data_IF_353250209033
#
_entry.id   IF_353250209033
#
_cell.length_a   1.000
_cell.length_b   1.000
_cell.length_c   1.000
_cell.angle_alpha   90.00
_cell.angle_beta   90.00
_cell.angle_gamma   90.00
#
_symmetry.space_group_name_H-M   'P 1'
#
loop_
_entity.id
_entity.type
_entity.pdbx_description
1 polymer ?
#
# COMPACT_ATOMS: atom_id res chain seq x y z
N UNK A 1 11.97 -10.21 -30.62
CA UNK A 1 11.61 -9.10 -29.75
C UNK A 1 10.94 -8.31 -30.91
N UNK A 2 10.04 -7.96 -30.12
CA UNK A 2 8.74 -6.92 -30.91
C UNK A 2 9.41 -5.50 -30.98
N UNK A 3 9.03 -4.90 -32.46
CA UNK A 3 10.15 -3.59 -31.78
C UNK A 3 9.31 -2.85 -30.98
N UNK A 4 9.91 -2.17 -29.76
CA UNK A 4 9.59 -1.35 -28.85
C UNK A 4 8.65 -0.39 -29.11
N UNK A 5 8.17 0.07 -30.59
CA UNK A 5 7.17 1.07 -31.41
C UNK A 5 5.86 0.48 -32.03
N UNK A 6 5.94 -1.22 -32.12
CA UNK A 6 4.85 -1.28 -32.51
C UNK A 6 3.87 -1.50 -31.25
N UNK A 7 2.74 -1.15 -32.52
CA UNK A 7 1.07 -1.31 -31.27
C UNK A 7 0.85 -2.18 -30.28
N UNK A 8 0.43 -1.99 -29.32
CA UNK A 8 0.55 -3.25 -28.13
C UNK A 8 -0.59 -3.80 -29.07
N UNK A 9 -1.04 -5.31 -28.51
CA UNK A 9 -2.05 -5.63 -28.77
C UNK A 9 -2.67 -5.94 -27.51
N UNK A 10 -4.05 -5.72 -27.43
CA UNK A 10 -4.63 -5.92 -26.14
C UNK A 10 -4.81 -7.18 -25.79
N UNK A 11 -4.71 -8.54 -25.96
CA UNK A 11 -4.85 -10.08 -25.05
C UNK A 11 -3.49 -10.18 -24.62
N UNK A 12 -2.53 -9.34 -24.89
CA UNK A 12 -1.05 -9.70 -24.56
C UNK A 12 -0.76 -8.55 -23.22
N UNK A 13 -1.82 -7.58 -22.93
CA UNK A 13 -2.05 -7.23 -21.87
C UNK A 13 -2.77 -6.91 -20.64
N UNK A 14 -3.97 -8.12 -21.07
CA UNK A 14 -4.83 -8.37 -20.34
C UNK A 14 -5.07 -9.41 -20.17
N UNK A 15 -4.45 -10.50 -21.25
CA UNK A 15 -4.99 -11.96 -20.47
C UNK A 15 -4.74 -12.48 -19.12
N UNK A 16 -3.79 -11.96 -18.82
CA UNK A 16 -3.20 -12.40 -17.19
C UNK A 16 -3.86 -12.03 -15.75
N UNK A 17 -5.02 -10.80 -16.41
CA UNK A 17 -5.82 -10.18 -15.32
C UNK A 17 -7.09 -10.99 -15.09
N UNK A 18 -7.66 -11.52 -14.04
CA UNK A 18 -8.70 -12.23 -13.54
C UNK A 18 -10.04 -11.13 -13.52
N UNK A 19 -10.90 -10.97 -14.47
CA UNK A 19 -11.66 -10.19 -14.83
C UNK A 19 -12.88 -10.81 -14.04
N UNK A 20 -13.12 -12.54 -13.82
CA UNK A 20 -14.35 -13.28 -13.50
C UNK A 20 -14.72 -12.55 -12.28
N UNK A 21 -16.07 -12.75 -11.83
CA UNK A 21 -16.53 -12.32 -10.45
C UNK A 21 -16.80 -11.27 -10.81
N UNK A 22 -16.19 -10.13 -11.20
CA UNK A 22 -16.29 -8.24 -11.34
C UNK A 22 -17.28 -8.48 -12.72
N UNK A 23 -18.43 -7.17 -11.94
CA UNK A 23 -19.52 -6.91 -12.79
C UNK A 23 -19.33 -5.36 -13.40
N UNK A 24 -18.24 -4.48 -12.84
CA UNK A 24 -17.17 -3.30 -13.67
C UNK A 24 -15.86 -3.80 -13.46
N UNK A 25 -15.22 -2.45 -14.09
CA UNK A 25 -13.72 -2.14 -13.95
C UNK A 25 -13.63 -1.21 -14.29
N UNK A 26 -12.39 -0.06 -13.13
CA UNK A 26 -11.86 1.15 -13.04
C UNK A 26 -11.26 1.29 -14.38
N UNK A 27 -11.09 2.71 -15.26
CA UNK A 27 -10.03 2.94 -15.91
C UNK A 27 -9.48 4.53 -15.60
N UNK A 28 -8.27 4.73 -15.00
CA UNK A 28 -8.25 6.26 -14.66
C UNK A 28 -7.86 6.67 -16.04
N UNK A 29 -8.46 7.59 -16.27
CA UNK A 29 -7.97 8.70 -17.05
C UNK A 29 -7.86 9.85 -17.52
N UNK A 30 -6.38 10.59 -17.71
CA UNK A 30 -6.16 12.06 -17.36
C UNK A 30 -6.29 12.64 -18.47
N UNK A 31 -6.83 12.14 -19.76
CA UNK A 31 -6.37 12.42 -21.21
C UNK A 31 -4.96 12.33 -21.80
N UNK A 32 -4.04 12.51 -20.92
CA UNK A 32 -2.75 12.00 -21.96
C UNK A 32 -2.63 11.09 -22.23
N UNK A 33 -1.80 10.64 -23.27
CA UNK A 33 -1.56 9.70 -24.34
C UNK A 33 -1.76 8.00 -23.69
N UNK A 34 -0.89 8.15 -22.87
CA UNK A 34 -0.74 6.88 -22.42
C UNK A 34 -2.32 6.27 -21.59
N UNK A 35 -2.81 7.37 -20.92
CA UNK A 35 -4.05 6.99 -20.20
C UNK A 35 -5.40 6.52 -21.06
N UNK A 36 -5.37 7.05 -22.39
CA UNK A 36 -5.81 7.37 -23.55
C UNK A 36 -6.03 5.89 -24.08
N UNK A 37 -4.88 5.39 -24.30
CA UNK A 37 -4.11 4.40 -24.94
C UNK A 37 -4.71 3.24 -23.86
N UNK A 38 -4.43 3.38 -22.79
CA UNK A 38 -4.91 2.45 -21.65
C UNK A 38 -6.71 2.00 -22.05
N UNK A 39 -7.17 3.16 -21.72
CA UNK A 39 -8.37 3.24 -22.11
C UNK A 39 -9.29 2.21 -23.59
N UNK A 40 -8.96 2.52 -24.38
CA UNK A 40 -9.49 2.34 -25.69
C UNK A 40 -8.47 0.77 -25.67
N UNK A 41 -7.21 0.46 -25.26
CA UNK A 41 -7.11 -1.15 -25.66
C UNK A 41 -7.99 -1.63 -24.48
N UNK A 42 -8.45 -1.27 -23.06
CA UNK A 42 -9.27 -2.44 -22.46
C UNK A 42 -10.36 -2.54 -23.04
N UNK A 43 -10.79 -1.41 -23.65
CA UNK A 43 -12.00 -1.65 -24.43
C UNK A 43 -12.02 -2.83 -25.27
N UNK A 44 -11.14 -2.66 -26.65
CA UNK A 44 -11.29 -3.51 -27.20
C UNK A 44 -10.50 -4.98 -26.54
N UNK A 45 -10.16 -4.92 -25.75
CA UNK A 45 -10.21 -6.34 -25.06
C UNK A 45 -11.68 -6.85 -24.21
N UNK A 46 -12.02 -6.34 -23.44
CA UNK A 46 -13.22 -6.27 -23.23
C UNK A 46 -14.09 -6.43 -24.11
N UNK A 47 -14.04 -5.75 -24.79
CA UNK A 47 -15.47 -6.20 -26.39
C UNK A 47 -15.23 -7.61 -26.68
N UNK A 48 -14.49 -8.43 -26.69
CA UNK A 48 -14.22 -9.81 -27.15
C UNK A 48 -14.33 -10.78 -25.85
N UNK A 49 -14.34 -10.07 -25.16
CA UNK A 49 -14.89 -10.91 -23.32
C UNK A 49 -16.65 -11.14 -23.54
N UNK A 50 -17.50 -12.69 -24.16
CA UNK A 50 -18.82 -11.94 -24.06
C UNK A 50 -19.46 -12.12 -22.97
N UNK A 51 -18.86 -12.00 -21.33
CA UNK A 51 -19.49 -11.75 -20.53
C UNK A 51 -18.40 -11.07 -19.67
N UNK A 52 -17.10 -10.09 -20.43
CA UNK A 52 -16.81 -9.31 -19.45
C UNK A 52 -17.30 -8.52 -18.72
N UNK A 53 -16.73 -7.57 -17.92
CA UNK A 53 -17.33 -6.58 -17.14
C UNK A 53 -17.52 -5.39 -17.86
N UNK A 54 -18.19 -4.16 -17.27
CA UNK A 54 -18.57 -3.32 -17.51
C UNK A 54 -17.30 -2.42 -17.35
N UNK A 55 -16.99 -1.07 -18.22
CA UNK A 55 -15.42 -0.54 -18.49
C UNK A 55 -15.96 1.18 -17.79
N UNK A 56 -15.72 1.19 -16.81
CA UNK A 56 -15.83 2.67 -16.20
C UNK A 56 -14.86 3.80 -16.39
N UNK A 57 -14.83 4.43 -17.18
CA UNK A 57 -13.67 5.30 -17.42
C UNK A 57 -13.93 6.60 -15.94
N UNK A 58 -12.44 6.77 -15.29
CA UNK A 58 -12.90 8.19 -14.52
C UNK A 58 -11.54 8.71 -14.46
N UNK A 59 -12.33 10.06 -14.39
CA UNK A 59 -11.18 11.55 -14.28
C UNK A 59 -11.04 12.03 -13.23
N UNK A 60 -10.06 12.60 -12.63
CA UNK A 60 -9.66 13.21 -11.51
C UNK A 60 -8.90 14.81 -11.99
N UNK A 61 -10.30 15.50 -11.46
CA UNK A 61 -9.94 16.98 -11.75
C UNK A 61 -9.49 17.39 -10.18
N UNK A 62 -8.13 17.51 -9.82
CA UNK A 62 -7.01 18.63 -9.03
C UNK A 62 -7.76 19.41 -9.02
N UNK A 63 -8.35 20.25 -9.76
CA UNK A 63 -8.64 21.73 -10.30
C UNK A 63 -7.25 23.06 -10.03
N UNK A 64 -6.06 22.08 -10.57
CA UNK A 64 -4.82 22.88 -10.25
C UNK A 64 -4.42 23.74 -11.03
N UNK A 65 -5.17 23.89 -12.20
CA UNK A 65 -4.91 24.39 -13.75
C UNK A 65 -6.49 25.01 -13.63
N UNK A 66 -6.72 25.72 -14.67
CA UNK A 66 -7.69 26.58 -15.30
C UNK A 66 -8.13 25.47 -16.44
N UNK A 67 -7.57 25.22 -16.84
CA UNK A 67 -8.29 24.36 -18.34
C UNK A 67 -8.43 22.87 -17.62
N UNK A 68 -7.88 22.24 -16.88
CA UNK A 68 -8.08 20.79 -16.45
C UNK A 68 -10.12 20.29 -16.14
N UNK A 69 -10.74 21.46 -16.07
CA UNK A 69 -12.03 20.86 -16.34
C UNK A 69 -12.29 21.29 -17.55
N UNK A 70 -12.06 21.63 -18.80
CA UNK A 70 -12.05 21.64 -20.07
C UNK A 70 -11.54 20.30 -20.24
N UNK A 71 -10.10 19.75 -19.68
CA UNK A 71 -9.47 18.31 -20.32
C UNK A 71 -11.09 17.56 -19.99
N UNK A 72 -11.27 17.45 -18.83
CA UNK A 72 -12.07 16.19 -18.16
C UNK A 72 -13.40 16.29 -19.04
N UNK A 73 -13.90 16.84 -19.06
CA UNK A 73 -15.27 17.38 -20.37
C UNK A 73 -14.54 16.77 -21.68
N UNK A 74 -14.30 17.04 -21.95
CA UNK A 74 -12.92 16.30 -23.67
C UNK A 74 -13.02 14.61 -23.57
N UNK A 75 -12.11 14.63 -22.37
CA UNK A 75 -12.38 12.46 -21.93
C UNK A 75 -13.18 12.30 -21.87
N UNK A 76 -14.98 12.67 -21.28
CA UNK A 76 -16.27 12.47 -21.51
C UNK A 76 -16.44 12.35 -22.53
N UNK A 77 -16.48 13.13 -23.32
CA UNK A 77 -17.09 13.55 -25.39
C UNK A 77 -16.06 12.37 -25.55
N UNK A 78 -14.88 12.33 -25.73
CA UNK A 78 -14.39 10.93 -26.00
C UNK A 78 -14.56 9.45 -26.17
N UNK A 79 -14.71 9.20 -24.22
CA UNK A 79 -15.49 8.31 -24.00
C UNK A 79 -17.13 8.17 -24.20
N UNK A 80 -18.13 8.85 -24.44
CA UNK A 80 -18.96 8.58 -24.60
C UNK A 80 -19.38 8.30 -25.73
N UNK A 81 -18.49 8.75 -27.47
CA UNK A 81 -18.29 8.59 -28.39
C UNK A 81 -18.04 7.30 -29.16
N UNK A 82 -17.56 6.32 -28.06
CA UNK A 82 -17.17 5.11 -27.75
C UNK A 82 -18.02 4.12 -27.10
N UNK A 83 -19.13 4.57 -26.21
CA UNK A 83 -20.29 4.17 -25.68
C UNK A 83 -19.66 3.59 -24.36
N UNK A 84 -18.96 4.57 -24.04
CA UNK A 84 -18.09 4.16 -22.28
C UNK A 84 -18.78 4.69 -21.27
N UNK A 85 -18.95 4.72 -20.10
CA UNK A 85 -19.16 5.20 -19.27
C UNK A 85 -18.09 5.88 -18.64
N UNK A 86 -18.27 7.64 -18.36
CA UNK A 86 -17.18 8.31 -17.63
C UNK A 86 -17.71 9.08 -16.22
N UNK A 87 -17.17 9.00 -15.52
CA UNK A 87 -17.33 10.09 -14.52
C UNK A 87 -16.03 10.96 -14.53
N UNK A 88 -15.95 12.21 -14.02
CA UNK A 88 -15.26 12.82 -13.21
C UNK A 88 -15.19 13.45 -11.94
N UNK A 89 -14.67 12.89 -11.10
CA UNK A 89 -14.41 13.69 -9.68
C UNK A 89 -13.44 14.48 -9.10
N UNK A 90 -13.70 15.50 -8.91
CA UNK A 90 -13.31 16.76 -8.45
C UNK A 90 -12.30 16.34 -6.77
N UNK A 91 -11.00 16.99 -6.60
CA UNK A 91 -10.48 17.04 -5.40
C UNK A 91 -11.04 18.65 -4.83
N UNK A 92 -12.04 18.47 -3.90
CA UNK A 92 -12.52 18.84 -2.99
C UNK A 92 -11.91 20.04 -1.95
N UNK A 93 -11.40 19.49 -1.52
CA UNK A 93 -10.38 19.26 0.08
C UNK A 93 -9.57 21.09 -0.20
N UNK A 94 -9.08 21.27 0.73
CA UNK A 94 -8.20 22.00 0.98
C UNK A 94 -6.90 21.49 0.33
N UNK A 95 -6.39 22.29 -0.31
CA UNK A 95 -5.28 22.28 -0.56
C UNK A 95 -4.08 22.87 0.01
N UNK A 96 -2.44 21.91 0.18
CA UNK A 96 -2.27 22.36 1.19
C UNK A 96 -0.61 23.26 0.03
N UNK A 97 -0.21 24.70 1.13
CA UNK A 97 0.55 25.08 0.94
C UNK A 97 2.16 24.31 0.28
N UNK A 98 2.69 23.10 0.66
CA UNK A 98 3.44 22.41 0.49
C UNK A 98 2.84 21.11 0.24
N UNK A 99 4.23 20.28 -0.58
CA UNK A 99 3.70 19.14 -0.93
C UNK A 99 2.61 18.79 -2.07
N UNK A 100 2.03 19.89 -2.47
CA UNK A 100 1.05 19.79 -3.11
C UNK A 100 0.44 18.26 -4.07
N UNK A 101 1.67 18.44 -4.70
CA UNK A 101 2.13 16.97 -5.70
C UNK A 101 1.56 15.73 -4.97
N UNK A 102 2.27 15.46 -3.67
CA UNK A 102 1.99 14.53 -2.77
C UNK A 102 0.78 14.17 -2.32
N UNK A 103 0.33 15.30 -2.05
CA UNK A 103 -1.39 15.45 -1.83
C UNK A 103 -2.58 14.99 -3.38
N UNK A 104 -1.88 15.94 -3.88
CA UNK A 104 -3.07 15.65 -5.40
C UNK A 104 -2.49 13.79 -5.56
N UNK A 105 -1.73 13.46 -5.63
CA UNK A 105 -1.17 12.02 -5.73
C UNK A 105 -1.97 10.82 -4.82
N UNK A 106 -2.42 11.65 -3.34
CA UNK A 106 -3.19 11.16 -2.42
C UNK A 106 -4.64 10.90 -2.73
N UNK A 107 -4.83 12.40 -2.77
CA UNK A 107 -6.48 12.37 -3.44
C UNK A 107 -7.32 11.62 -4.60
N UNK A 108 -6.14 11.53 -5.12
CA UNK A 108 -6.11 10.82 -6.50
C UNK A 108 -6.74 9.33 -6.22
N UNK A 109 -5.53 8.81 -5.63
CA UNK A 109 -6.24 7.29 -5.10
C UNK A 109 -7.21 7.47 -4.51
N UNK A 110 -7.85 7.94 -3.13
CA UNK A 110 -8.75 8.41 -2.72
C UNK A 110 -9.93 8.07 -3.45
N UNK A 111 -9.59 9.25 -4.38
CA UNK A 111 -10.84 9.41 -5.12
C UNK A 111 -11.32 7.96 -6.51
N UNK A 112 -10.03 7.66 -7.12
CA UNK A 112 -10.77 6.66 -8.22
C UNK A 112 -10.84 4.66 -6.71
N UNK A 113 -10.66 5.00 -6.22
CA UNK A 113 -10.73 4.15 -5.23
C UNK A 113 -12.75 3.96 -4.28
N UNK A 114 -12.80 5.21 -3.95
CA UNK A 114 -14.41 5.59 -4.00
C UNK A 114 -15.19 5.16 -5.41
N UNK A 115 -14.51 5.44 -6.38
CA UNK A 115 -15.28 5.47 -7.66
C UNK A 115 -15.10 3.72 -8.42
N UNK A 116 -14.21 3.39 -7.51
CA UNK A 116 -14.07 1.58 -7.43
C UNK A 116 -15.33 1.40 -6.75
N UNK A 117 -15.37 1.28 -5.12
CA UNK A 117 -16.16 1.02 -4.26
C UNK A 117 -17.70 0.94 -4.63
N UNK A 118 -18.28 2.05 -5.36
CA UNK A 118 -19.17 2.82 -5.76
C UNK A 118 -20.05 1.81 -7.06
N UNK A 119 -19.30 1.83 -8.02
CA UNK A 119 -19.02 0.76 -8.96
C UNK A 119 -19.24 -0.82 -8.55
N UNK A 120 -19.21 -0.95 -7.40
CA UNK A 120 -18.87 -2.10 -6.85
C UNK A 120 -17.76 -3.01 -7.31
N UNK A 121 -16.69 -2.72 -7.87
CA UNK A 121 -15.67 -3.39 -8.34
C UNK A 121 -14.39 -2.98 -6.90
N UNK A 122 -13.21 -3.97 -7.29
CA UNK A 122 -12.33 -3.88 -6.23
C UNK A 122 -10.90 -3.66 -7.31
N UNK A 123 -11.46 -2.90 -8.93
CA UNK A 123 -9.99 -3.26 -9.88
C UNK A 123 -10.06 -1.83 -10.57
N UNK A 124 -8.55 -1.08 -10.20
CA UNK A 124 -8.63 -0.06 -10.73
C UNK A 124 -7.61 -0.12 -12.23
N UNK A 125 -7.56 0.44 -13.25
CA UNK A 125 -6.07 0.25 -14.01
C UNK A 125 -5.51 1.59 -14.25
N UNK A 126 -4.29 1.42 -14.27
CA UNK A 126 -3.69 2.85 -14.31
C UNK A 126 -2.46 2.76 -15.65
N UNK A 127 -2.19 3.59 -16.21
CA UNK A 127 -1.37 3.65 -17.57
C UNK A 127 -0.25 4.28 -17.13
N UNK A 128 0.61 3.42 -16.06
CA UNK A 128 2.30 3.59 -16.23
C UNK A 128 2.84 2.71 -16.99
N UNK A 129 3.77 2.75 -17.74
CA UNK A 129 4.75 2.68 -18.51
C UNK A 129 5.98 2.27 -18.25
N UNK A 130 6.66 1.45 -18.95
CA UNK A 130 8.25 1.11 -18.81
C UNK A 130 9.34 2.25 -18.83
N UNK A 131 8.71 3.29 -19.58
CA UNK A 131 9.31 4.81 -19.17
C UNK A 131 8.86 5.25 -17.78
N UNK A 132 8.04 5.41 -16.83
CA UNK A 132 7.96 5.52 -15.96
C UNK A 132 8.58 5.10 -14.69
N UNK A 133 8.45 3.42 -15.20
CA UNK A 133 9.38 2.26 -14.23
C UNK A 133 10.92 3.15 -14.53
N UNK A 134 11.56 3.34 -15.91
CA UNK A 134 12.45 3.90 -15.85
C UNK A 134 13.18 5.55 -14.99
N UNK A 135 12.45 6.15 -15.38
CA UNK A 135 12.01 7.58 -14.39
C UNK A 135 12.34 7.26 -13.16
N UNK A 136 11.22 6.51 -12.80
CA UNK A 136 11.33 6.27 -11.09
C UNK A 136 12.06 6.06 -10.33
N UNK A 137 12.83 4.77 -11.20
CA UNK A 137 14.21 4.33 -10.69
C UNK A 137 15.25 5.04 -10.47
N UNK A 138 15.72 6.05 -11.94
CA UNK A 138 16.63 6.86 -11.99
C UNK A 138 16.92 8.12 -10.22
N UNK A 139 15.20 8.18 -10.37
CA UNK A 139 14.77 9.05 -9.03
C UNK A 139 15.11 8.46 -8.14
N UNK A 140 14.94 7.05 -7.73
CA UNK A 140 15.33 6.56 -6.58
C UNK A 140 16.51 6.58 -6.47
N UNK A 141 17.19 5.83 -7.08
CA UNK A 141 18.84 5.85 -7.02
C UNK A 141 19.69 6.85 -6.69
N UNK A 142 19.20 7.75 -7.16
CA UNK A 142 19.83 9.04 -6.97
C UNK A 142 19.56 9.77 -4.94
N UNK A 143 18.94 8.77 -4.60
CA UNK A 143 18.51 9.29 -3.40
C UNK A 143 18.91 7.97 -2.51
N UNK A 144 19.56 7.19 -3.19
CA UNK A 144 20.06 5.77 -2.33
C UNK A 144 19.16 4.54 -2.68
N UNK A 145 18.20 4.53 -3.14
CA UNK A 145 17.62 3.44 -3.97
C UNK A 145 16.92 2.52 -2.74
N UNK A 146 17.84 1.96 -1.76
CA UNK A 146 17.50 0.68 -1.16
C UNK A 146 16.47 -0.33 -1.60
N UNK A 147 14.98 -0.80 -0.81
CA UNK A 147 13.89 -1.55 -1.39
C UNK A 147 13.17 -0.51 -2.39
N UNK A 148 13.69 0.88 -2.39
CA UNK A 148 12.83 1.65 -3.89
C UNK A 148 12.89 0.92 -5.10
N UNK A 149 14.18 0.83 -5.39
CA UNK A 149 15.20 -0.16 -6.29
C UNK A 149 14.24 -1.08 -7.52
N UNK A 150 13.07 -1.47 -6.27
CA UNK A 150 12.16 -2.48 -7.25
C UNK A 150 11.04 -1.58 -8.04
N UNK A 151 11.57 -0.18 -8.41
CA UNK A 151 10.70 0.36 -9.26
C UNK A 151 8.91 0.64 -8.55
N UNK A 152 8.17 0.43 -9.74
CA UNK A 152 6.70 0.51 -9.43
C UNK A 152 5.89 -0.71 -9.43
N UNK A 153 5.20 -1.13 -8.72
CA UNK A 153 4.36 -2.01 -8.44
C UNK A 153 3.81 -2.55 -9.46
N UNK A 154 3.46 -3.79 -10.10
CA UNK A 154 2.30 -4.36 -11.09
C UNK A 154 0.55 -3.91 -10.74
N UNK A 155 0.92 -4.48 -9.59
CA UNK A 155 -0.51 -4.02 -8.36
C UNK A 155 -0.29 -3.17 -7.24
N UNK A 156 -0.95 -2.92 -6.60
CA UNK A 156 -0.67 -2.08 -5.45
C UNK A 156 -2.59 -2.16 -4.73
N UNK A 157 -2.18 -2.95 -3.49
CA UNK A 157 -3.66 -2.86 -2.67
C UNK A 157 -3.82 -1.24 -1.74
N UNK A 158 -4.93 -0.61 -2.23
CA UNK A 158 -5.13 0.75 -1.32
C UNK A 158 -6.13 0.33 -0.54
N UNK A 159 -6.09 0.45 1.01
CA UNK A 159 -6.66 0.79 2.16
C UNK A 159 -7.35 -0.77 2.18
N UNK A 160 -6.43 -1.97 1.49
CA UNK A 160 -7.36 -3.43 1.94
C UNK A 160 -8.18 -4.07 1.38
N UNK A 161 -8.35 -2.95 0.02
CA UNK A 161 -9.86 -3.53 -0.76
C UNK A 161 -10.02 -3.64 -2.13
N UNK A 162 -8.96 -2.19 -2.50
CA UNK A 162 -9.19 -2.14 -4.02
C UNK A 162 -7.73 -2.40 -4.63
N UNK A 163 -7.24 -3.02 -5.69
CA UNK A 163 -6.01 -2.63 -6.93
C UNK A 163 -5.95 -1.97 -7.63
N UNK A 164 -4.66 -1.50 -7.31
CA UNK A 164 -4.32 -0.42 -8.59
C UNK A 164 -3.25 -1.17 -9.61
N UNK A 165 -3.83 -1.54 -10.76
CA UNK A 165 -3.08 -2.53 -11.41
C UNK A 165 -2.50 -1.77 -12.78
N UNK A 166 -1.41 -2.41 -13.46
CA UNK A 166 -0.35 -1.60 -13.85
C UNK A 166 0.08 -2.09 -15.31
N UNK A 167 -0.84 -2.82 -16.34
CA UNK A 167 -0.73 -3.48 -17.44
C UNK A 167 -0.04 -2.82 -18.25
N UNK A 168 0.72 -1.80 -18.15
CA UNK A 168 1.50 -0.99 -19.42
C UNK A 168 3.13 -1.04 -18.60
N UNK A 169 3.26 -1.64 -17.92
CA UNK A 169 4.70 -1.53 -17.14
C UNK A 169 5.59 -2.38 -17.94
N UNK A 170 5.48 -2.94 -19.11
CA UNK A 170 6.61 -3.21 -19.94
C UNK A 170 6.31 -2.57 -21.10
N UNK A 171 5.50 -1.82 -21.63
CA UNK A 171 5.00 -1.03 -22.81
C UNK A 171 5.72 0.15 -22.82
N UNK A 172 6.28 0.23 -23.89
CA UNK A 172 7.04 1.86 -24.50
C UNK A 172 6.11 2.94 -24.22
N UNK A 173 5.88 4.30 -24.32
CA UNK A 173 5.15 5.57 -24.45
C UNK A 173 5.07 5.24 -26.07
N UNK A 174 6.39 5.15 -26.76
CA UNK A 174 6.36 5.32 -28.28
C UNK A 174 5.25 4.42 -28.81
N UNK A 175 5.12 2.80 -28.20
CA UNK A 175 4.19 2.18 -28.82
C UNK A 175 2.66 2.69 -28.63
N UNK A 176 2.19 2.99 -27.50
CA UNK A 176 0.96 3.67 -26.84
C UNK A 176 0.89 5.02 -28.00
N UNK A 177 2.14 5.82 -28.39
CA UNK A 177 1.68 6.64 -29.35
C UNK A 177 1.65 6.50 -30.46
N UNK A 178 2.07 5.25 -31.20
CA UNK A 178 1.39 4.78 -32.30
C UNK A 178 0.42 4.00 -32.50
N UNK A 179 -0.10 3.45 -31.23
CA UNK A 179 -1.63 3.02 -31.03
C UNK A 179 -2.59 4.01 -31.71
N UNK A 180 -2.42 4.85 -30.40
CA UNK A 180 -3.49 6.57 -30.83
C UNK A 180 -3.37 6.45 -32.19
N UNK A 181 -1.91 6.69 -32.62
CA UNK A 181 -1.79 7.70 -33.94
C UNK A 181 -2.44 6.33 -35.19
N UNK A 182 -2.34 5.41 -35.58
CA UNK A 182 -2.72 4.48 -36.17
C UNK A 182 -4.62 4.68 -36.39
N UNK A 183 -5.20 4.90 -34.98
CA UNK A 183 -6.25 5.41 -35.17
C UNK A 183 -7.15 6.70 -35.32
N UNK A 184 -6.02 7.64 -35.50
CA UNK A 184 -6.25 8.89 -35.09
C UNK A 184 -6.89 9.77 -33.87
N UNK A 185 -6.12 8.91 -33.09
CA UNK A 185 -6.72 9.75 -31.90
C UNK A 185 -5.68 10.73 -31.25
N UNK A 186 -6.69 12.06 -31.09
CA UNK A 186 -5.63 12.45 -30.34
C UNK A 186 -5.31 12.63 -28.85
N UNK A 187 -4.71 13.70 -28.20
CA UNK A 187 -4.49 13.58 -26.72
C UNK A 187 -4.07 14.95 -26.17
N UNK A 188 -4.26 14.84 -25.04
CA UNK A 188 -3.53 16.28 -23.91
C UNK A 188 -2.03 16.09 -23.75
N UNK A 189 -0.96 16.49 -24.22
CA UNK A 189 -0.21 17.04 -23.59
C UNK A 189 0.21 18.32 -22.21
N UNK A 190 0.31 17.58 -20.89
CA UNK A 190 0.41 18.65 -19.79
C UNK A 190 1.76 19.31 -19.75
N UNK A 191 1.78 20.97 -19.93
CA UNK A 191 2.84 21.39 -19.94
C UNK A 191 4.03 21.15 -19.15
N UNK A 192 3.44 20.46 -17.89
CA UNK A 192 4.02 20.54 -16.89
C UNK A 192 4.92 19.15 -16.61
N UNK A 193 4.87 17.95 -18.01
CA UNK A 193 5.81 17.21 -18.14
C UNK A 193 6.97 17.35 -18.69
N UNK A 194 7.36 18.83 -19.23
CA UNK A 194 8.30 19.38 -20.25
C UNK A 194 9.42 20.27 -19.32
N UNK A 195 8.23 21.13 -17.77
CA UNK A 195 8.51 21.71 -17.25
C UNK A 195 10.02 21.33 -16.23
N UNK A 196 10.97 22.24 -16.22
CA UNK A 196 12.54 21.40 -15.52
C UNK A 196 12.61 21.77 -14.39
N UNK A 197 11.52 22.69 -13.93
CA UNK A 197 11.19 22.68 -12.24
C UNK A 197 10.54 21.40 -11.77
N UNK A 198 9.94 20.43 -12.44
CA UNK A 198 9.78 19.66 -12.03
C UNK A 198 11.30 17.83 -12.03
N UNK A 199 11.78 17.34 -11.09
CA UNK A 199 12.33 16.44 -10.94
C UNK A 199 12.10 15.11 -12.19
N UNK A 200 11.19 14.96 -12.28
CA UNK A 200 10.85 14.03 -13.60
C UNK A 200 11.06 14.34 -14.68
N UNK A 201 10.79 15.70 -14.54
CA UNK A 201 10.72 16.35 -16.30
C UNK A 201 12.31 15.89 -16.74
N UNK A 202 13.46 16.89 -15.40
CA UNK A 202 14.90 16.70 -15.78
C UNK A 202 15.34 15.31 -15.84
N UNK A 203 14.80 14.27 -15.20
CA UNK A 203 15.29 12.85 -15.49
C UNK A 203 15.06 12.41 -16.92
N UNK A 204 13.65 12.59 -16.99
CA UNK A 204 13.27 12.28 -18.37
C UNK A 204 14.14 12.63 -19.91
N UNK A 205 14.52 14.22 -19.98
CA UNK A 205 15.24 14.42 -20.56
C UNK A 205 16.46 14.42 -20.66
N UNK A 206 16.93 13.41 -19.68
CA UNK A 206 18.81 12.69 -19.43
C UNK A 206 18.61 11.57 -19.59
N UNK A 207 17.38 10.54 -20.14
CA UNK A 207 17.61 9.17 -20.24
C UNK A 207 17.55 8.91 -22.04
N UNK A 208 18.42 8.39 -22.06
CA UNK A 208 18.96 7.61 -23.67
C UNK A 208 17.73 6.64 -23.88
N UNK A 209 17.99 5.94 -24.75
CA UNK A 209 17.34 4.47 -24.55
C UNK A 209 18.09 3.50 -23.82
N UNK A 210 19.85 3.60 -24.34
CA UNK A 210 20.61 2.30 -23.46
C UNK A 210 20.39 2.76 -22.04
N UNK A 211 20.17 3.62 -21.30
CA UNK A 211 20.52 4.13 -20.39
C UNK A 211 18.66 3.60 -19.15
N UNK A 212 17.98 3.54 -20.24
CA UNK A 212 16.57 3.46 -20.25
C UNK A 212 16.28 1.90 -19.96
N UNK A 213 17.18 0.91 -20.64
CA UNK A 213 16.84 -0.36 -20.72
C UNK A 213 17.42 -0.90 -19.71
N UNK A 214 18.87 -0.46 -19.47
CA UNK A 214 19.80 -0.59 -18.55
C UNK A 214 18.98 -0.77 -16.66
N UNK A 215 18.15 0.54 -16.50
CA UNK A 215 17.40 1.00 -15.60
C UNK A 215 16.00 -0.45 -15.34
N UNK A 216 15.33 -0.78 -16.67
CA UNK A 216 14.45 -1.80 -16.70
C UNK A 216 14.94 -2.88 -15.60
N UNK A 217 16.07 -3.45 -16.54
CA UNK A 217 16.73 -4.31 -15.77
C UNK A 217 17.03 -4.44 -14.69
N UNK A 218 17.48 -3.22 -14.13
CA UNK A 218 18.07 -3.20 -13.06
C UNK A 218 16.59 -3.13 -11.74
N UNK A 219 15.66 -3.08 -12.49
CA UNK A 219 14.50 -2.85 -11.94
C UNK A 219 13.69 -4.30 -11.41
N UNK A 220 13.58 -5.37 -12.53
CA UNK A 220 13.26 -6.33 -12.76
C UNK A 220 14.46 -7.03 -11.57
N UNK A 221 15.19 -6.91 -11.04
CA UNK A 221 16.26 -7.89 -10.91
C UNK A 221 16.01 -7.42 -8.92
N UNK A 222 15.97 -5.86 -8.96
CA UNK A 222 15.23 -5.32 -7.86
C UNK A 222 14.04 -5.81 -7.24
N UNK A 223 13.54 -5.99 -8.03
CA UNK A 223 12.01 -6.27 -7.76
C UNK A 223 11.96 -7.82 -7.18
N UNK A 224 12.65 -8.98 -8.36
CA UNK A 224 13.73 -10.42 -7.61
C UNK A 224 13.35 -10.72 -6.26
N UNK A 225 14.63 -10.05 -5.97
CA UNK A 225 15.14 -9.73 -4.65
C UNK A 225 14.56 -9.48 -3.54
N UNK A 226 13.67 -8.44 -3.55
CA UNK A 226 13.06 -7.92 -2.66
C UNK A 226 11.28 -8.74 -2.70
N UNK A 227 11.37 -9.73 -3.59
CA UNK A 227 10.07 -10.53 -3.44
C UNK A 227 10.75 -11.71 -2.71
N UNK A 228 11.60 -12.43 -3.03
CA UNK A 228 12.70 -13.27 -2.25
C UNK A 228 13.13 -13.11 -0.71
N UNK A 229 13.47 -11.69 -0.56
CA UNK A 229 13.39 -10.86 1.13
C UNK A 229 12.39 -11.17 1.51
N UNK A 230 11.46 -11.11 0.83
CA UNK A 230 10.13 -10.72 1.53
C UNK A 230 9.31 -12.16 1.66
N UNK A 231 9.38 -13.17 1.04
CA UNK A 231 9.12 -14.69 1.13
C UNK A 231 9.95 -15.17 2.82
N UNK A 232 11.21 -14.70 2.48
CA UNK A 232 12.30 -15.49 3.54
C UNK A 232 11.72 -14.38 4.81
N UNK A 233 11.47 -13.49 5.27
CA UNK A 233 10.74 -12.66 6.20
C UNK A 233 9.20 -13.26 6.54
N UNK A 234 8.40 -13.54 5.33
CA UNK A 234 6.92 -14.13 5.97
C UNK A 234 7.08 -15.21 6.85
N UNK A 235 7.93 -16.22 6.27
CA UNK A 235 8.23 -17.69 6.44
C UNK A 235 8.48 -17.60 7.85
N UNK A 236 9.89 -16.41 8.12
CA UNK A 236 10.15 -16.50 9.59
C UNK A 236 9.15 -15.51 10.41
N UNK A 237 8.40 -14.82 9.96
CA UNK A 237 7.21 -14.64 10.39
C UNK A 237 6.25 -15.60 11.26
N UNK A 238 6.06 -16.69 9.92
CA UNK A 238 4.69 -17.74 10.62
C UNK A 238 5.29 -18.72 11.25
N UNK A 239 6.68 -18.93 11.13
CA UNK A 239 7.61 -20.30 12.18
C UNK A 239 8.33 -19.49 12.94
N UNK A 240 8.50 -18.44 13.79
CA UNK A 240 9.20 -17.68 14.93
C UNK A 240 8.42 -16.43 15.29
N UNK A 241 7.44 -15.60 14.89
CA UNK A 241 6.28 -14.71 15.80
C UNK A 241 5.42 -15.71 16.25
N UNK A 242 5.31 -14.89 17.40
CA UNK A 242 3.29 -15.51 17.93
C UNK A 242 3.08 -14.03 18.64
N UNK A 243 1.47 -14.36 18.94
CA UNK A 243 0.81 -13.13 19.21
C UNK A 243 0.70 -13.77 20.85
N UNK A 244 1.38 -13.29 21.26
CA UNK A 244 1.14 -13.56 22.97
C UNK A 244 0.12 -13.14 23.89
N UNK A 245 -0.24 -12.11 23.23
CA UNK A 245 -1.25 -11.08 24.33
C UNK A 245 -1.77 -10.06 23.14
N UNK A 246 -2.89 -9.88 23.62
CA UNK A 246 -3.26 -8.34 22.83
C UNK A 246 -2.30 -7.21 22.93
N UNK A 247 -1.57 -6.72 21.92
CA UNK A 247 -0.14 -5.54 22.01
C UNK A 247 0.93 -6.44 22.09
N UNK A 248 0.79 -7.73 22.31
CA UNK A 248 2.38 -8.32 22.74
C UNK A 248 2.55 -9.41 21.66
N UNK A 249 3.37 -8.88 20.81
CA UNK A 249 4.11 -10.01 19.69
C UNK A 249 5.82 -10.45 20.60
N UNK A 250 5.57 -11.75 20.05
CA UNK A 250 7.18 -12.20 20.82
C UNK A 250 7.96 -12.75 19.33
N UNK A 251 9.12 -12.85 18.80
CA UNK A 251 10.24 -12.98 18.28
C UNK A 251 11.18 -14.04 18.58
N UNK A 252 11.70 -15.02 17.88
CA UNK A 252 12.60 -15.60 18.09
C UNK A 252 14.08 -15.27 17.74
N UNK A 253 14.70 -14.60 19.03
CA UNK A 253 16.02 -14.34 18.40
C UNK A 253 16.88 -14.82 17.58
N UNK A 254 17.22 -15.91 17.35
CA UNK A 254 17.58 -17.24 16.34
C UNK A 254 17.29 -16.42 14.97
N UNK A 255 15.72 -16.37 14.51
CA UNK A 255 14.97 -15.85 13.67
C UNK A 255 15.49 -14.82 13.02
N UNK A 256 15.56 -13.38 13.94
CA UNK A 256 15.70 -12.36 13.43
C UNK A 256 17.12 -12.06 13.42
N UNK A 257 18.16 -12.92 14.01
CA UNK A 257 19.41 -12.81 13.26
C UNK A 257 19.84 -14.19 11.97
N UNK A 258 18.96 -14.36 11.30
CA UNK A 258 18.74 -14.85 10.37
C UNK A 258 19.15 -14.10 9.23
N UNK A 259 20.42 -14.46 8.07
CA UNK A 259 21.35 -13.21 7.28
C UNK A 259 19.97 -13.36 6.14
N UNK A 260 19.07 -14.23 5.97
CA UNK A 260 18.02 -14.23 4.75
C UNK A 260 16.35 -13.79 5.12
N UNK A 261 16.17 -12.59 5.76
CA UNK A 261 14.88 -11.67 5.76
C UNK A 261 14.44 -12.06 7.33
N UNK A 262 15.80 -12.16 8.41
CA UNK A 262 15.33 -11.92 9.54
C UNK A 262 15.49 -10.53 10.11
N UNK A 263 16.22 -9.54 9.84
CA UNK A 263 16.13 -7.96 10.07
C UNK A 263 15.36 -7.40 9.19
N UNK A 264 14.65 -7.90 8.25
CA UNK A 264 13.52 -7.42 7.51
C UNK A 264 12.25 -7.82 8.10
N UNK A 265 12.26 -8.98 8.50
CA UNK A 265 11.30 -9.58 9.86
C UNK A 265 10.82 -8.80 10.52
N UNK A 266 11.75 -8.55 11.43
CA UNK A 266 12.19 -7.85 13.33
C UNK A 266 11.51 -6.15 12.20
N UNK A 267 12.27 -5.60 11.33
CA UNK A 267 11.48 -4.32 11.12
C UNK A 267 9.97 -3.99 10.86
N UNK A 268 9.46 -5.70 9.90
CA UNK A 268 7.87 -5.48 9.97
C UNK A 268 7.53 -5.38 11.39
N UNK A 269 8.03 -6.50 12.28
CA UNK A 269 7.06 -6.52 13.73
C UNK A 269 7.49 -5.55 14.78
N UNK A 270 8.30 -4.30 14.24
CA UNK A 270 8.41 -3.00 14.80
C UNK A 270 7.40 -2.27 14.33
N UNK A 271 7.42 -2.58 13.36
CA UNK A 271 6.01 -1.14 12.53
C UNK A 271 5.01 -1.81 12.86
N UNK A 272 4.47 -2.69 12.86
CA UNK A 272 3.02 -3.05 13.47
C UNK A 272 2.62 -3.01 14.60
N UNK A 273 4.48 -3.17 15.71
CA UNK A 273 3.70 -3.07 17.30
C UNK A 273 3.77 -1.68 17.60
N UNK A 274 4.63 -1.16 16.76
CA UNK A 274 4.76 0.90 16.82
C UNK A 274 3.13 1.32 16.60
N UNK A 275 2.88 0.77 15.26
CA UNK A 275 1.78 1.69 14.84
C UNK A 275 1.96 2.22 13.36
N UNK A 276 3.27 1.97 12.93
CA UNK A 276 4.27 3.32 12.23
C UNK A 276 3.93 2.88 10.45
N UNK A 277 3.50 3.79 10.12
CA UNK A 277 3.04 3.68 8.65
C UNK A 277 4.76 3.22 8.32
N UNK A 278 5.25 3.26 8.16
CA UNK A 278 6.96 3.20 7.79
C UNK A 278 7.61 2.07 8.24
N UNK A 279 8.38 1.24 8.06
CA UNK A 279 9.66 0.29 8.25
C UNK A 279 10.47 0.98 8.85
N UNK A 280 11.15 0.21 10.34
CA UNK A 280 11.48 0.93 10.78
C UNK A 280 13.26 1.16 10.53
N UNK A 281 13.97 1.62 10.33
CA UNK A 281 15.17 2.59 10.00
C UNK A 281 15.93 1.32 10.20
N UNK A 282 16.85 0.48 9.00
CA UNK A 282 17.19 -0.19 8.69
C UNK A 282 18.58 -0.64 9.61
N UNK A 283 19.73 0.67 9.90
CA UNK A 283 20.92 0.43 10.09
C UNK A 283 20.23 0.78 11.91
N UNK A 284 19.76 1.36 12.11
CA UNK A 284 19.26 1.40 13.80
C UNK A 284 18.57 0.19 13.92
N UNK A 285 17.68 -0.62 12.85
CA UNK A 285 17.08 -2.08 13.52
C UNK A 285 18.46 -2.95 13.79
N UNK A 286 19.09 -2.87 12.98
CA UNK A 286 20.47 -3.86 12.70
C UNK A 286 21.37 -3.38 14.19
N UNK A 287 21.49 -2.05 14.83
CA UNK A 287 22.24 -1.82 15.94
C UNK A 287 21.09 -2.35 16.91
N UNK A 288 19.75 -2.31 16.96
CA UNK A 288 19.35 -2.63 17.88
C UNK A 288 19.31 -4.25 18.07
N UNK A 289 19.65 -5.34 17.18
CA UNK A 289 19.44 -6.40 16.62
C UNK A 289 20.32 -7.02 17.79
N UNK A 290 22.08 -6.23 17.26
CA UNK A 290 23.39 -6.65 17.76
C UNK A 290 23.50 -6.19 19.16
N UNK A 291 22.65 -5.21 19.76
CA UNK A 291 22.74 -5.23 21.22
C UNK A 291 21.74 -6.20 22.05
N UNK A 292 20.74 -6.44 21.52
CA UNK A 292 19.70 -8.13 22.02
C UNK A 292 20.82 -9.01 21.66
N UNK A 293 21.72 -9.72 20.66
CA UNK A 293 23.01 -10.62 21.00
C UNK A 293 23.61 -10.29 22.17
N UNK A 294 24.48 -9.38 22.70
CA UNK A 294 25.28 -8.98 23.53
C UNK A 294 24.58 -8.72 24.74
N UNK A 295 23.53 -8.37 24.85
CA UNK A 295 23.06 -8.24 26.49
C UNK A 295 21.47 -8.97 26.54
N UNK A 296 21.56 -9.37 27.60
CA UNK A 296 20.14 -10.46 27.72
C UNK A 296 19.70 -9.64 28.19
N UNK A 297 19.46 -8.55 29.03
CA UNK A 297 19.12 -6.99 29.68
C UNK A 297 18.07 -6.16 28.59
N UNK A 298 18.95 -6.11 26.96
CA UNK A 298 18.27 -5.27 26.52
C UNK A 298 16.94 -4.79 26.44
N UNK A 299 17.08 -3.51 26.29
CA UNK A 299 15.14 -2.68 26.25
C UNK A 299 15.72 -1.24 25.91
N UNK A 300 15.11 -1.00 24.59
CA UNK A 300 15.26 -0.34 23.53
C UNK A 300 13.78 -0.01 22.98
N UNK A 301 13.81 1.21 22.46
CA UNK A 301 12.51 1.66 22.06
C UNK A 301 13.09 2.15 20.06
N UNK A 302 12.27 1.53 19.31
CA UNK A 302 12.43 2.14 17.82
C UNK A 302 10.95 1.98 17.75
N UNK A 303 10.78 3.39 16.07
CA UNK A 303 9.55 3.17 15.40
C UNK A 303 8.45 3.14 16.69
N UNK A 304 8.24 3.66 17.68
CA UNK A 304 7.13 3.96 18.89
C UNK A 304 6.82 2.28 19.49
N UNK A 305 8.04 1.72 19.36
CA UNK A 305 8.00 0.18 19.85
C UNK A 305 8.88 -0.57 20.78
N UNK A 306 8.28 -0.69 22.00
CA UNK A 306 9.72 -1.33 22.82
C UNK A 306 9.76 -2.59 22.38
N UNK A 307 11.33 -3.03 22.57
CA UNK A 307 11.37 -4.33 22.22
C UNK A 307 12.64 -4.43 23.35
N UNK A 308 12.11 -6.11 24.07
CA UNK A 308 12.64 -6.35 25.41
C UNK A 308 13.11 -7.69 25.31
N UNK A 309 14.43 -7.83 25.29
CA UNK A 309 14.93 -9.55 25.21
C UNK A 309 14.86 -9.90 26.30
N UNK A 310 14.21 -11.35 26.47
CA UNK A 310 14.17 -12.29 27.50
C UNK A 310 14.52 -13.43 26.97
N UNK A 311 15.46 -14.08 27.48
CA UNK A 311 16.21 -15.35 26.96
C UNK A 311 16.79 -15.28 25.55
N UNK A 312 15.63 -16.32 24.57
CA UNK A 312 15.66 -16.32 23.09
C UNK A 312 14.73 -15.98 22.35
N UNK A 313 14.17 -14.97 23.40
CA UNK A 313 12.66 -14.12 22.62
C UNK A 313 12.75 -12.65 22.92
N UNK A 314 12.56 -12.07 21.65
CA UNK A 314 13.07 -10.32 21.84
C UNK A 314 11.03 -10.23 21.24
N UNK A 315 10.79 -9.37 22.75
CA UNK A 315 8.94 -8.57 22.64
C UNK A 315 8.85 -7.80 22.58
N UNK A 316 7.97 -7.63 21.69
CA UNK A 316 7.32 -6.32 20.84
C UNK A 316 5.95 -5.82 21.54
N UNK A 317 5.86 -4.47 21.73
CA UNK A 317 4.75 -3.96 22.34
C UNK A 317 4.90 -2.54 21.84
N UNK A 318 3.77 -1.44 21.94
CA UNK A 318 3.47 -0.37 21.50
C UNK A 318 4.26 0.26 23.05
N UNK A 319 5.32 1.71 22.47
CA UNK A 319 5.96 2.47 23.84
C UNK A 319 4.39 3.11 23.67
N UNK A 320 4.17 3.23 25.37
CA UNK A 320 2.98 4.70 25.96
C UNK A 320 3.39 6.11 25.64
N UNK A 321 4.29 6.39 24.95
CA UNK A 321 4.05 7.65 24.33
C UNK A 321 3.02 8.55 23.56
N UNK A 322 2.54 9.47 23.44
CA UNK A 322 1.78 10.06 22.37
C UNK A 322 0.71 8.78 21.86
N UNK A 323 -0.04 8.14 22.79
CA UNK A 323 -1.36 7.58 22.35
C UNK A 323 -2.22 8.31 22.31
N UNK A 324 -3.05 8.37 21.42
CA UNK A 324 -4.14 9.17 20.43
C UNK A 324 -5.21 8.81 21.82
N UNK A 325 -6.19 10.01 21.95
CA UNK A 325 -7.43 10.16 22.60
C UNK A 325 -8.04 10.89 21.12
N UNK A 326 -9.21 10.04 21.18
CA UNK A 326 -10.11 10.23 19.38
C UNK A 326 -11.67 9.78 20.12
N UNK A 327 -12.21 10.73 19.62
CA UNK A 327 -13.85 10.90 19.88
C UNK A 327 -14.37 9.39 19.31
N UNK A 328 -15.61 8.43 19.40
CA UNK A 328 -15.82 7.35 18.80
C UNK A 328 -17.00 7.92 17.86
N UNK A 329 -17.02 8.51 16.81
CA UNK A 329 -18.23 8.87 16.00
C UNK A 329 -18.40 7.77 14.72
N UNK A 330 -17.51 6.91 14.26
CA UNK A 330 -17.64 6.20 13.50
C UNK A 330 -16.31 5.34 13.14
N UNK A 331 -16.24 4.93 11.44
CA UNK A 331 -15.20 4.21 11.25
C UNK A 331 -14.07 4.89 11.27
N UNK A 332 -12.70 4.72 11.93
CA UNK A 332 -11.71 5.25 12.54
C UNK A 332 -10.48 4.61 12.44
N UNK A 333 -9.37 5.02 11.83
CA UNK A 333 -7.95 4.17 12.48
C UNK A 333 -7.24 4.79 13.58
N UNK A 334 -6.85 4.14 14.83
CA UNK A 334 -6.67 4.54 16.32
C UNK A 334 -5.20 3.81 16.26
N UNK A 335 -4.18 5.01 16.48
CA UNK A 335 -2.58 4.48 17.13
C UNK A 335 -1.92 4.09 15.56
N UNK A 336 -2.53 3.96 14.12
CA UNK A 336 -2.30 3.08 13.06
C UNK A 336 -2.17 1.51 12.86
N UNK A 337 -2.29 1.39 14.58
CA UNK A 337 -2.66 -0.11 14.91
C UNK A 337 -3.48 -0.71 14.61
N UNK A 338 -4.63 -0.15 14.30
CA UNK A 338 -6.33 -1.18 14.63
C UNK A 338 -7.77 0.19 13.69
N UNK A 339 -8.25 -0.64 13.19
CA UNK A 339 -9.47 0.36 12.57
C UNK A 339 -10.53 -0.34 13.45
N UNK A 340 -11.20 0.70 14.11
CA UNK A 340 -12.42 0.58 14.81
C UNK A 340 -13.59 0.70 13.88
N UNK A 341 -15.04 -0.45 14.02
CA UNK A 341 -16.14 -0.10 13.12
C UNK A 341 -16.86 -0.07 14.24
N UNK A 342 -16.80 0.91 14.52
CA UNK A 342 -18.47 0.68 15.49
C UNK A 342 -20.03 0.25 14.96
N UNK A 343 -20.55 -0.22 15.58
CA UNK A 343 -22.05 -0.73 14.80
C UNK A 343 -22.96 0.17 14.71
N UNK A 344 -22.92 1.24 15.89
CA UNK A 344 -23.75 2.27 15.67
C UNK A 344 -23.52 2.99 16.59
N UNK A 345 -24.02 4.39 16.95
CA UNK A 345 -23.76 5.88 16.94
C UNK A 345 -23.25 5.80 18.62
N UNK A 346 -21.81 5.56 19.72
CA UNK A 346 -21.45 6.04 20.62
C UNK A 346 -21.35 7.46 21.24
N UNK A 347 -22.69 7.77 21.92
CA UNK A 347 -22.26 9.41 22.24
C UNK A 347 -21.67 9.37 23.34
N UNK A 348 -20.96 10.47 23.25
CA UNK A 348 -19.83 10.80 24.28
C UNK A 348 -19.02 9.56 24.70
N UNK A 349 -18.41 8.50 23.98
CA UNK A 349 -17.67 7.77 24.03
C UNK A 349 -16.28 8.24 23.00
N UNK A 350 -14.96 7.76 24.06
CA UNK A 350 -13.68 8.22 23.52
C UNK A 350 -12.78 6.69 23.31
N UNK A 351 -12.06 6.97 22.16
CA UNK A 351 -11.14 5.75 22.19
C UNK A 351 -9.59 6.41 22.78
N UNK A 352 -9.22 5.67 23.80
CA UNK A 352 -7.86 6.18 24.29
C UNK A 352 -7.06 4.82 25.06
N UNK A 353 -5.86 4.70 25.77
CA UNK A 353 -5.19 4.20 25.75
C UNK A 353 -5.85 3.24 26.84
N UNK A 354 -5.80 2.02 27.38
CA UNK A 354 -6.11 1.33 28.21
C UNK A 354 -6.00 1.95 29.32
N UNK A 355 -4.40 2.12 29.74
CA UNK A 355 -3.86 3.08 30.86
C UNK A 355 -3.19 1.67 31.90
N UNK A 356 -2.01 2.06 32.55
CA UNK A 356 -1.46 1.38 33.40
C UNK A 356 -1.86 0.81 34.59
N UNK A 357 -2.71 2.15 35.24
CA UNK A 357 -3.76 1.30 36.12
C UNK A 357 -5.00 0.47 36.00
N UNK A 358 -5.14 0.74 34.74
CA UNK A 358 -6.59 -0.19 34.64
C UNK A 358 -5.75 -1.84 34.15
N UNK A 359 -4.46 -1.77 33.53
CA UNK A 359 -3.22 -2.81 33.34
C UNK A 359 -3.20 -3.49 34.48
N UNK A 360 -2.74 -2.75 35.65
CA UNK A 360 -2.21 -3.33 36.95
C UNK A 360 -3.63 -4.18 37.45
N UNK A 361 -4.53 -3.78 37.76
CA UNK A 361 -5.80 -4.40 38.08
C UNK A 361 -6.34 -5.14 37.48
N UNK A 362 -6.16 -5.84 36.16
CA UNK A 362 -6.50 -7.05 35.40
C UNK A 362 -5.29 -8.05 35.71
N UNK A 363 -6.20 -9.20 35.97
CA UNK A 363 -5.20 -10.75 36.02
C UNK A 363 -4.56 -11.01 34.85
N UNK A 364 -3.63 -11.55 34.82
CA UNK A 364 -2.93 -12.12 33.80
C UNK A 364 -2.27 -12.87 34.01
N UNK A 365 -2.49 -14.07 33.07
CA UNK A 365 -2.13 -15.71 32.81
C UNK A 365 -0.25 -15.26 32.43
N UNK A 366 0.93 -15.29 33.94
CA UNK A 366 2.05 -15.81 33.08
C UNK A 366 2.30 -16.81 32.49
N UNK A 367 1.34 -17.65 32.06
CA UNK A 367 2.41 -18.51 31.59
C UNK A 367 3.02 -18.92 29.87
N UNK A 368 3.05 -17.39 29.41
CA UNK A 368 3.22 -17.12 28.01
C UNK A 368 4.18 -15.87 28.19
N UNK A 369 4.23 -14.86 28.91
CA UNK A 369 5.34 -13.83 28.88
C UNK A 369 5.12 -13.07 31.01
N UNK A 370 6.27 -12.72 30.96
CA UNK A 370 6.77 -12.07 32.21
C UNK A 370 5.17 -11.36 32.61
N UNK A 371 4.86 -11.40 33.51
CA UNK A 371 3.43 -10.70 34.05
C UNK A 371 3.73 -8.66 33.54
N UNK A 372 5.24 -8.07 33.88
CA UNK A 372 5.57 -7.24 33.81
C UNK A 372 5.22 -6.71 32.51
N UNK A 373 5.50 -7.44 31.22
CA UNK A 373 5.44 -7.10 30.02
C UNK A 373 3.60 -7.35 29.15
N UNK A 374 3.44 -8.13 29.87
CA UNK A 374 1.61 -8.15 29.47
C UNK A 374 0.90 -7.01 29.74
N UNK A 375 1.57 -6.24 31.12
CA UNK A 375 0.66 -5.40 31.90
C UNK A 375 1.22 -4.08 30.91
N UNK A 376 2.44 -4.30 30.37
CA UNK A 376 2.96 -3.19 29.54
C UNK A 376 2.24 -3.26 28.15
N UNK A 377 2.16 -4.31 27.67
CA UNK A 377 1.27 -4.08 26.35
C UNK A 377 -0.11 -3.74 26.55
N UNK A 378 -0.96 -4.09 27.52
CA UNK A 378 -2.34 -4.08 27.60
C UNK A 378 -2.13 -2.61 27.97
N UNK A 379 -1.74 -1.89 29.07
CA UNK A 379 -1.61 -0.38 28.95
C UNK A 379 -1.66 0.52 27.81
N UNK A 380 -1.02 -0.14 26.59
CA UNK A 380 -1.11 0.48 25.57
C UNK A 380 -2.23 0.51 24.40
N UNK A 381 -3.04 -0.93 24.45
CA UNK A 381 -4.71 -0.97 23.83
C UNK A 381 -5.46 -0.04 23.88
N UNK A 382 -6.21 -0.12 22.85
CA UNK A 382 -7.35 0.61 22.60
C UNK A 382 -8.71 0.07 23.89
N UNK A 383 -8.63 1.58 24.59
CA UNK A 383 -10.05 1.17 25.49
C UNK A 383 -10.75 2.17 25.25
N UNK A 384 -12.35 2.10 25.35
CA UNK A 384 -13.32 2.84 25.45
C UNK A 384 -13.95 3.61 26.55
N UNK A 385 -13.59 5.13 26.90
CA UNK A 385 -14.12 5.73 27.71
C UNK A 385 -15.09 6.78 27.64
N UNK A 386 -16.14 7.15 28.76
CA UNK A 386 -16.72 7.90 28.74
C UNK A 386 -16.55 9.23 30.33
N UNK A 387 -16.36 10.27 29.86
CA UNK A 387 -15.68 10.95 30.57
C UNK A 387 -13.85 10.27 31.25
N UNK A 388 -13.94 10.40 32.80
CA UNK A 388 -12.56 9.65 32.99
C UNK A 388 -13.24 8.08 33.69
N UNK A 389 -14.18 7.55 32.77
CA UNK A 389 -14.36 6.51 33.30
C UNK A 389 -14.20 5.17 32.49
N UNK A 390 -13.06 4.60 32.11
CA UNK A 390 -13.00 3.28 31.33
C UNK A 390 -14.07 2.16 31.40
N UNK A 391 -14.65 1.70 30.21
CA UNK A 391 -15.72 1.11 29.91
C UNK A 391 -15.35 -0.66 30.11
N UNK A 392 -13.94 -0.41 29.06
CA UNK A 392 -13.04 -1.25 29.28
C UNK A 392 -12.25 -1.47 27.81
N UNK A 393 -11.56 -2.72 27.45
CA UNK A 393 -11.03 -2.66 25.89
C UNK A 393 -11.39 -2.89 24.98
N UNK A 394 -11.52 -1.83 23.95
CA UNK A 394 -12.25 -2.03 22.66
C UNK A 394 -12.55 -3.84 22.16
N UNK A 395 -11.58 -4.34 22.27
CA UNK A 395 -11.86 -5.74 22.11
C UNK A 395 -12.32 -6.46 23.03
N UNK A 396 -13.19 -5.64 23.68
CA UNK A 396 -14.09 -6.81 24.72
C UNK A 396 -15.66 -6.67 24.58
N UNK A 397 -16.05 -5.14 23.69
CA UNK A 397 -16.57 -4.12 23.49
C UNK A 397 -18.05 -5.15 22.60
N UNK A 398 -18.88 -4.92 22.94
CA UNK A 398 -19.90 -5.50 22.57
C UNK A 398 -20.59 -4.36 21.07
N UNK A 399 -20.64 -4.63 19.94
CA UNK A 399 -21.23 -4.18 18.60
C UNK A 399 -19.97 -3.16 18.19
N UNK A 400 -18.44 -3.10 18.89
CA UNK A 400 -17.32 -3.02 18.11
C UNK A 400 -16.56 -3.75 17.87
N UNK A 401 -16.20 -3.43 16.13
CA UNK A 401 -15.29 -4.80 15.52
C UNK A 401 -13.95 -3.62 15.59
N UNK A 402 -12.89 -4.42 15.91
CA UNK A 402 -11.52 -4.00 16.24
C UNK A 402 -10.73 -4.98 15.38
N UNK A 403 -10.15 -4.57 14.04
CA UNK A 403 -9.36 -5.15 13.03
C UNK A 403 -8.17 -4.71 12.87
N UNK A 404 -6.78 -5.38 13.58
CA UNK A 404 -5.37 -5.18 13.22
C UNK A 404 -5.33 -4.86 11.88
N UNK A 405 -4.36 -3.69 11.56
CA UNK A 405 -3.77 -3.17 10.18
C UNK A 405 -2.28 -3.35 10.25
N UNK A 406 -1.99 -4.26 9.21
CA UNK A 406 -0.83 -4.41 8.63
C UNK A 406 0.15 -3.45 8.21
N UNK A 407 0.72 -2.90 9.55
CA UNK A 407 1.73 -2.17 9.13
C UNK A 407 3.43 -2.47 8.62
N UNK A 408 3.90 -1.68 7.81
CA UNK A 408 3.50 -0.23 7.39
C UNK A 408 2.50 -0.31 5.86
N UNK A 409 1.88 -1.36 5.30
CA UNK A 409 1.07 -1.47 4.48
C UNK A 409 -0.37 -1.13 4.37
N UNK A 410 -1.01 -1.13 5.68
CA UNK A 410 -2.41 -0.24 5.89
C UNK A 410 -2.73 0.23 5.14
N UNK A 411 -2.22 1.21 4.42
CA UNK A 411 -2.51 2.13 3.51
C UNK A 411 -2.51 1.67 1.58
N UNK A 412 -1.11 1.19 1.56
CA UNK A 412 -0.17 0.91 0.51
C UNK A 412 0.01 -0.61 0.23
N UNK A 413 -0.87 -1.32 0.21
CA UNK A 413 0.38 -2.96 0.03
C UNK A 413 0.88 -2.62 -1.51
N UNK A 414 2.05 -2.75 -1.85
CA UNK A 414 2.75 -3.36 -3.03
C UNK A 414 2.56 -4.72 -3.45
N UNK A 415 2.64 -5.25 -4.30
CA UNK A 415 2.30 -6.89 -4.77
C UNK A 415 3.73 -7.47 -4.61
N UNK A 416 4.72 -7.05 -4.32
CA UNK A 416 6.17 -7.09 -3.94
C UNK A 416 6.29 -7.95 -2.92
N UNK A 417 5.36 -7.14 -1.61
CA UNK A 417 5.58 -7.35 0.04
C UNK A 417 4.11 -8.07 0.13
N UNK A 418 3.39 -8.99 -0.95
CA UNK A 418 1.90 -9.66 -0.69
C UNK A 418 2.53 -10.46 0.37
N UNK A 419 3.93 -12.06 0.34
CA UNK A 419 3.89 -12.74 1.53
C UNK A 419 4.17 -11.87 2.82
N UNK A 420 4.66 -11.45 3.53
CA UNK A 420 5.06 -10.83 4.33
C UNK A 420 3.68 -10.08 5.54
N UNK A 421 2.93 -9.14 4.28
CA UNK A 421 1.86 -8.66 4.49
C UNK A 421 0.91 -9.84 5.27
N UNK A 422 0.81 -10.96 4.12
CA UNK A 422 0.27 -12.00 4.71
C UNK A 422 0.35 -12.61 6.03
N UNK A 423 1.41 -13.14 5.96
CA UNK A 423 2.42 -13.83 7.07
C UNK A 423 1.90 -12.74 8.49
N UNK A 424 2.05 -11.19 8.57
CA UNK A 424 1.83 -10.82 9.30
C UNK A 424 0.09 -10.67 10.12
N UNK A 425 -0.49 -10.73 8.57
CA UNK A 425 -1.94 -10.97 9.36
C UNK A 425 -2.48 -11.91 9.58
N UNK A 426 -2.05 -12.87 9.47
CA UNK A 426 -1.90 -14.52 10.11
C UNK A 426 -1.76 -14.25 11.15
N UNK A 427 -0.71 -13.81 11.61
CA UNK A 427 0.01 -13.30 13.04
C UNK A 427 -1.27 -12.76 13.94
N UNK A 428 -1.83 -11.63 13.26
CA UNK A 428 -2.42 -10.82 13.38
C UNK A 428 -3.85 -11.37 14.16
N UNK A 429 -4.45 -12.30 14.06
CA UNK A 429 -5.35 -12.98 12.92
C UNK A 429 -6.54 -11.81 12.44
N UNK A 430 -5.90 -11.34 12.06
CA UNK A 430 -6.92 -10.10 10.59
C UNK A 430 -7.15 -11.21 9.25
N UNK A 431 -7.44 -10.18 8.72
CA UNK A 431 -8.40 -10.90 7.07
C UNK A 431 -7.24 -10.55 5.97
N UNK A 432 -6.83 -12.45 5.50
CA UNK A 432 -6.05 -11.88 4.80
C UNK A 432 -6.46 -11.16 3.50
N UNK A 433 -5.55 -10.85 2.86
CA UNK A 433 -5.41 -9.35 1.60
C UNK A 433 -6.11 -10.16 0.26
N UNK A 434 -7.33 -9.40 -0.33
CA UNK A 434 -7.97 -10.02 -1.51
C UNK A 434 -6.61 -10.40 -2.15
N UNK A 435 -7.02 -11.94 -3.35
CA UNK A 435 -6.34 -12.25 -3.79
C UNK A 435 -6.13 -11.23 -5.50
N UNK A 436 -4.65 -11.50 -5.68
CA UNK A 436 -3.94 -10.95 -6.21
C UNK A 436 -4.86 -10.69 -7.55
N UNK A 437 -4.98 -9.64 -8.62
CA UNK A 437 -6.05 -9.90 -9.88
C UNK A 437 -4.48 -10.24 -11.30
N UNK A 438 -3.40 -10.71 -11.09
CA UNK A 438 -2.93 -11.55 -11.91
C UNK A 438 -2.91 -13.17 -11.56
N UNK A 439 -3.24 -13.79 -13.24
CA UNK A 439 -3.00 -15.36 -12.52
C UNK A 439 -1.95 -16.08 -13.07
N UNK A 440 -0.76 -15.23 -13.67
CA UNK A 440 0.58 -15.43 -14.05
C UNK A 440 1.65 -15.78 -12.72
N UNK A 441 1.06 -15.52 -11.70
CA UNK A 441 2.00 -15.39 -10.34
C UNK A 441 2.40 -17.14 -9.71
N UNK A 442 1.62 -17.88 -10.46
CA UNK A 442 1.98 -19.38 -9.99
C UNK A 442 3.19 -19.80 -10.61
N UNK A 443 3.31 -19.21 -11.50
CA UNK A 443 4.82 -20.31 -11.88
C UNK A 443 6.34 -19.81 -12.06
N UNK A 444 6.09 -18.16 -11.36
CA UNK A 444 7.46 -17.77 -11.03
C UNK A 444 7.91 -17.99 -9.63
N UNK A 445 7.06 -19.00 -8.68
CA UNK A 445 7.25 -19.65 -7.54
C UNK A 445 8.16 -20.87 -7.35
N UNK A 446 8.77 -21.30 -8.30
CA UNK A 446 9.25 -22.35 -8.61
C UNK A 446 11.25 -22.09 -8.07
#
# INVERSE_FOLDING_TARGET
>A
MLSDTASPEPGALFSDIRFAGRKAVVAAVSGGGDSLALLFLLQEFLERQPSGPSLLAVTVDHGLRPDSATEARAVGELAAARGIAHRTLRWEEAKPKAGISAAAREARLALLARAAREAGTDLVFTAHTADDQAETLAMRLSRGGGRGAAGIAPATLFEGDVWFTRPLLHTRRAALRTYLGERGIGWFEDPSNRDPRFERARVRACLDEDRTQALLAEAENAQRLRQKEGRAAADLIGSAATRVAPGLLRFALAAASEEKGGLYALRILLAVAGGSPHLADEARSAALLRRALEDERCRVSLSRAVVTRKRDWLYLHRERRNLPETSLSGEQIWDGRYRLVPAGQSKGACVAAFGPANAAARDVAEAEAPAGLLRSALAAEPAIWRGDLCLGLASDMAGLVLQPLAQPWARLLPSFDLAPASALLELLNGSAPPILPFDGHKEQMG
#
